data_IF_502099412865
#
_entry.id   IF_502099412865
#
_cell.length_a   1.000
_cell.length_b   1.000
_cell.length_c   1.000
_cell.angle_alpha   90.00
_cell.angle_beta   90.00
_cell.angle_gamma   90.00
#
_symmetry.space_group_name_H-M   'P 1'
#
loop_
_entity.id
_entity.type
_entity.pdbx_description
1 polymer ?
#
# COMPACT_ATOMS: atom_id res chain seq x y z
N UNK A 1 -13.51 3.44 -0.87
CA UNK A 1 -13.79 2.95 -1.64
C UNK A 1 -13.94 3.30 -3.52
N UNK A 2 -14.40 4.07 -3.99
CA UNK A 2 -14.56 4.98 -5.23
C UNK A 2 -13.36 5.46 -5.46
N UNK A 3 -12.16 6.04 -4.72
CA UNK A 3 -11.18 6.38 -5.12
C UNK A 3 -10.06 5.02 -5.54
N UNK A 4 -9.87 3.98 -4.13
CA UNK A 4 -9.65 2.80 -4.90
C UNK A 4 -9.79 2.17 -6.37
N UNK A 5 -11.23 2.09 -6.62
CA UNK A 5 -11.58 1.80 -7.84
C UNK A 5 -11.15 2.46 -8.68
N UNK A 6 -11.18 3.78 -9.16
CA UNK A 6 -10.79 4.44 -10.11
C UNK A 6 -9.59 4.52 -9.99
N UNK A 7 -7.87 4.24 -9.22
CA UNK A 7 -6.74 3.95 -9.34
C UNK A 7 -6.77 2.70 -10.35
N UNK A 8 -7.46 1.61 -10.09
CA UNK A 8 -7.38 0.33 -10.79
C UNK A 8 -7.83 0.59 -11.66
N UNK A 9 -9.42 1.13 -12.37
CA UNK A 9 -8.68 1.55 -12.97
C UNK A 9 -8.53 2.36 -14.47
N UNK A 10 -7.96 3.65 -13.63
CA UNK A 10 -7.25 4.37 -14.65
C UNK A 10 -6.12 4.02 -14.97
N UNK A 11 -5.54 3.04 -14.23
CA UNK A 11 -4.00 2.25 -13.89
C UNK A 11 -4.31 0.94 -14.99
N UNK A 12 -5.40 0.65 -15.29
CA UNK A 12 -5.57 -0.46 -16.50
C UNK A 12 -5.05 -2.01 -15.84
N UNK A 13 -5.03 -1.86 -14.43
CA UNK A 13 -4.75 -3.02 -14.25
C UNK A 13 -5.43 -4.43 -14.31
N UNK A 14 -5.04 -5.14 -14.85
CA UNK A 14 -5.71 -6.62 -14.76
C UNK A 14 -5.06 -7.72 -14.17
N UNK A 15 -5.04 -7.98 -12.58
CA UNK A 15 -4.37 -8.70 -12.13
C UNK A 15 -4.96 -10.12 -11.97
N UNK A 16 -3.82 -11.27 -12.34
CA UNK A 16 -4.21 -12.33 -12.04
C UNK A 16 -4.20 -12.72 -10.54
N UNK A 17 -3.35 -12.03 -9.82
CA UNK A 17 -3.77 -12.64 -8.54
C UNK A 17 -4.06 -11.24 -7.45
N UNK A 18 -4.48 -10.45 -6.51
CA UNK A 18 -5.02 -9.61 -6.27
C UNK A 18 -5.12 -9.97 -4.35
N UNK A 19 -4.35 -8.84 -3.17
CA UNK A 19 -4.18 -9.45 -2.21
C UNK A 19 -5.32 -7.90 -1.41
N UNK A 20 -5.80 -8.43 -0.68
CA UNK A 20 -6.49 -7.33 0.26
C UNK A 20 -6.11 -7.17 1.68
N UNK A 21 -5.03 -6.38 2.08
CA UNK A 21 -4.47 -6.60 3.97
C UNK A 21 -5.53 -5.47 4.70
N UNK A 22 -5.77 -6.36 5.71
CA UNK A 22 -6.63 -6.12 6.65
C UNK A 22 -8.31 -5.48 6.12
N UNK A 23 -8.38 -6.17 5.05
CA UNK A 23 -9.84 -6.18 4.61
C UNK A 23 -10.90 -6.62 5.06
N UNK A 24 -12.30 -6.47 5.05
CA UNK A 24 -12.77 -7.54 5.65
C UNK A 24 -13.98 -8.17 4.76
N UNK A 25 -14.84 -8.72 4.63
CA UNK A 25 -15.41 -9.68 3.60
C UNK A 25 -17.03 -9.30 3.44
N UNK A 26 -17.44 -9.52 2.26
CA UNK A 26 -18.73 -8.77 1.98
C UNK A 26 -18.88 -7.64 1.24
N UNK A 27 -19.54 -6.41 1.69
CA UNK A 27 -19.33 -5.40 0.76
C UNK A 27 -18.59 -4.46 1.01
N UNK A 28 -18.08 -4.43 2.04
CA UNK A 28 -16.62 -3.52 2.59
C UNK A 28 -15.26 -3.72 1.25
N UNK A 29 -15.42 -4.72 0.85
CA UNK A 29 -14.12 -5.42 0.34
C UNK A 29 -14.14 -4.79 -1.19
N UNK A 30 -12.46 -4.28 -0.92
CA UNK A 30 -12.14 -3.80 -1.99
C UNK A 30 -11.65 -4.77 -3.56
N UNK A 31 -12.10 -6.05 -3.30
CA UNK A 31 -11.27 -7.01 -4.05
C UNK A 31 -13.06 -7.46 -4.66
N UNK A 32 -13.85 -6.74 -4.59
CA UNK A 32 -15.13 -7.12 -5.22
C UNK A 32 -15.61 -5.73 -6.20
N UNK A 33 -14.03 -4.86 -7.00
CA UNK A 33 -14.12 -4.26 -7.94
C UNK A 33 -14.80 -5.41 -9.37
N UNK A 34 -15.46 -4.35 -10.27
CA UNK A 34 -15.37 -5.66 -10.98
C UNK A 34 -13.83 -6.42 -12.38
N UNK A 35 -13.45 -5.02 -12.17
CA UNK A 35 -11.69 -5.52 -12.58
C UNK A 35 -11.15 -6.40 -12.15
N UNK A 36 -11.53 -6.86 -10.85
CA UNK A 36 -11.19 -8.09 -10.25
C UNK A 36 -11.51 -9.09 -10.11
N UNK A 37 -12.63 -9.16 -11.17
CA UNK A 37 -13.88 -10.65 -11.13
C UNK A 37 -12.69 -11.77 -11.76
N UNK A 38 -11.87 -11.80 -12.38
CA UNK A 38 -11.03 -12.82 -12.91
C UNK A 38 -9.84 -12.65 -12.13
N UNK A 39 -9.88 -12.17 -11.25
CA UNK A 39 -8.22 -12.82 -10.43
C UNK A 39 -8.69 -13.72 -9.40
N UNK A 40 -7.60 -14.11 -9.07
CA UNK A 40 -7.14 -15.27 -7.94
C UNK A 40 -7.32 -13.69 -6.70
N UNK A 41 -8.47 -13.96 -5.72
CA UNK A 41 -8.80 -12.88 -4.86
C UNK A 41 -8.13 -13.53 -3.64
N UNK A 42 -7.53 -12.52 -2.73
CA UNK A 42 -7.12 -13.01 -1.34
C UNK A 42 -7.49 -11.80 -0.35
N UNK A 43 -7.82 -11.92 0.86
CA UNK A 43 -7.70 -11.02 2.16
C UNK A 43 -7.15 -11.66 3.08
N UNK A 44 -6.16 -10.75 3.49
CA UNK A 44 -5.88 -11.36 4.53
C UNK A 44 -6.28 -10.21 5.74
N UNK A 45 -6.51 -11.00 7.30
CA UNK A 45 -6.67 -10.78 8.52
C UNK A 45 -6.41 -10.85 9.15
N UNK A 46 -6.37 -10.63 10.89
CA UNK A 46 -6.11 -10.88 12.05
C UNK A 46 -7.39 -12.20 12.68
N UNK A 47 -8.62 -12.00 12.14
CA UNK A 47 -9.61 -12.23 12.14
C UNK A 47 -10.08 -12.98 11.54
N UNK A 48 -10.58 -14.56 11.95
CA UNK A 48 -11.13 -15.48 11.31
C UNK A 48 -12.16 -15.07 10.34
N UNK A 49 -12.47 -15.23 8.85
CA UNK A 49 -13.42 -15.35 8.29
C UNK A 49 -13.91 -16.30 7.23
N UNK A 50 -14.73 -16.28 7.04
CA UNK A 50 -15.24 -17.38 5.94
C UNK A 50 -15.10 -16.63 4.77
N UNK A 51 -14.35 -17.66 3.75
CA UNK A 51 -14.40 -17.43 2.61
C UNK A 51 -15.65 -17.15 1.45
N UNK A 52 -15.64 -16.12 0.85
CA UNK A 52 -17.06 -15.46 0.24
C UNK A 52 -17.01 -14.96 -1.49
N UNK A 53 -17.71 -15.18 -2.24
CA UNK A 53 -17.66 -14.51 -3.32
C UNK A 53 -16.50 -14.55 -4.15
N UNK A 54 -16.08 -15.80 -4.28
CA UNK A 54 -14.75 -16.14 -4.65
C UNK A 54 -13.56 -15.61 -4.31
N UNK A 55 -13.40 -14.83 -3.34
CA UNK A 55 -12.60 -14.57 -2.42
C UNK A 55 -11.80 -15.17 -1.05
N UNK A 56 -10.87 -15.70 -1.22
CA UNK A 56 -10.07 -16.36 -0.25
C UNK A 56 -9.46 -15.90 1.23
N UNK A 57 -10.34 -16.21 1.90
CA UNK A 57 -10.12 -15.60 3.35
C UNK A 57 -9.01 -16.29 3.72
N UNK A 58 -7.43 -15.09 4.74
CA UNK A 58 -6.81 -15.82 4.97
C UNK A 58 -6.48 -15.21 6.47
N UNK A 59 -6.80 -15.98 7.15
CA UNK A 59 -6.09 -15.67 9.08
C UNK A 59 -4.57 -15.56 9.04
N UNK A 60 -4.36 -14.44 9.30
CA UNK A 60 -2.56 -14.39 9.50
C UNK A 60 -2.40 -12.44 9.77
N UNK A 61 -1.28 -12.37 10.27
CA UNK A 61 -0.42 -10.98 10.74
C UNK A 61 0.51 -10.35 9.48
N UNK A 62 -0.33 -9.33 9.03
CA UNK A 62 0.26 -8.35 8.41
C UNK A 62 1.58 -7.79 8.16
N UNK A 63 2.29 -8.03 9.49
CA UNK A 63 3.68 -8.02 10.08
C UNK A 63 4.35 -9.20 9.47
N UNK A 64 3.87 -10.46 9.50
CA UNK A 64 4.68 -11.67 9.01
C UNK A 64 3.61 -12.54 8.10
N UNK A 65 4.12 -12.14 6.68
CA UNK A 65 2.94 -12.93 5.70
C UNK A 65 3.63 -14.30 5.01
N UNK A 66 4.10 -15.20 5.71
CA UNK A 66 5.05 -16.53 5.25
C UNK A 66 3.81 -17.17 4.59
N UNK A 67 2.87 -17.24 4.59
CA UNK A 67 1.71 -17.74 3.57
C UNK A 67 1.34 -17.58 2.14
N UNK A 68 2.41 -16.43 2.01
CA UNK A 68 2.25 -15.55 0.50
C UNK A 68 3.81 -15.78 0.39
N UNK A 69 4.14 -16.06 -1.02
CA UNK A 69 5.47 -16.43 -1.55
C UNK A 69 6.06 -14.58 -1.82
N UNK A 70 7.78 -14.25 -1.79
CA UNK A 70 7.59 -13.04 -2.43
C UNK A 70 7.49 -12.97 -4.11
N UNK A 71 7.30 -11.86 -4.80
CA UNK A 71 6.69 -11.34 -5.95
C UNK A 71 5.45 -11.87 -6.15
N UNK A 72 4.46 -12.16 -5.10
CA UNK A 72 3.04 -13.47 -5.43
C UNK A 72 2.03 -12.60 -5.90
N UNK A 73 1.71 -11.13 -6.28
CA UNK A 73 0.61 -10.88 -6.72
C UNK A 73 0.87 -9.73 -7.59
N UNK A 74 0.24 -8.89 -8.35
CA UNK A 74 0.11 -8.35 -9.33
C UNK A 74 -0.75 -6.84 -8.33
N UNK A 75 -1.20 -7.27 -7.60
CA UNK A 75 -2.02 -6.02 -6.79
C UNK A 75 -2.25 -6.06 -5.62
N UNK A 76 -1.79 -5.28 -4.11
CA UNK A 76 -2.09 -5.11 -3.07
C UNK A 76 -2.64 -4.05 -2.98
N UNK A 77 -3.32 -4.34 -1.68
CA UNK A 77 -4.85 -3.04 -1.48
C UNK A 77 -4.95 -3.48 0.39
N UNK A 78 -4.38 -2.05 1.08
CA UNK A 78 -4.66 -1.97 2.24
C UNK A 78 -5.46 -0.47 2.44
N UNK A 79 -6.42 -0.63 3.26
CA UNK A 79 -7.48 0.42 3.66
C UNK A 79 -7.66 0.38 5.07
N UNK A 80 -7.57 1.71 5.58
CA UNK A 80 -7.83 1.70 6.60
C UNK A 80 -7.33 0.72 8.21
N UNK A 81 -6.03 0.45 7.82
CA UNK A 81 -5.78 -0.85 8.16
C UNK A 81 -4.46 -0.61 9.39
N UNK A 82 -3.49 0.12 8.75
CA UNK A 82 -1.95 0.15 9.03
C UNK A 82 -2.31 1.62 10.58
N UNK A 83 -3.22 2.56 10.78
CA UNK A 83 -3.58 3.11 11.93
C UNK A 83 -3.83 2.08 12.60
N UNK A 84 -4.29 0.66 12.58
CA UNK A 84 -4.45 0.09 13.92
C UNK A 84 -3.25 -1.06 14.19
N UNK A 85 -2.02 -1.20 13.31
CA UNK A 85 -1.17 -2.11 13.52
C UNK A 85 -0.12 -0.81 13.98
N UNK A 86 0.34 -1.69 15.46
CA UNK A 86 1.77 -0.79 16.22
C UNK A 86 2.69 -0.90 15.80
N UNK A 87 2.71 -2.01 14.55
CA UNK A 87 4.41 -1.97 13.95
C UNK A 87 4.26 -1.85 11.96
N UNK A 88 3.33 -0.81 11.74
CA UNK A 88 2.64 -0.95 10.41
C UNK A 88 4.06 -0.65 9.10
N UNK A 89 5.23 -0.78 9.90
CA UNK A 89 6.21 -0.37 8.69
C UNK A 89 6.67 -1.85 8.37
N UNK A 90 6.78 -3.23 9.07
CA UNK A 90 6.04 -4.17 9.16
C UNK A 90 5.25 -5.02 7.71
N UNK A 91 4.09 -4.43 8.31
CA UNK A 91 3.51 -4.41 7.45
C UNK A 91 3.87 -3.92 5.65
N UNK A 92 3.98 -3.26 6.02
CA UNK A 92 4.19 -2.33 4.89
C UNK A 92 5.56 -3.16 3.61
N UNK A 93 6.42 -3.58 4.67
CA UNK A 93 7.42 -4.15 3.89
C UNK A 93 7.00 -5.54 3.68
N UNK A 94 6.24 -6.35 4.24
CA UNK A 94 5.90 -7.16 3.77
C UNK A 94 4.66 -7.00 2.61
N UNK A 95 4.18 -6.13 2.55
CA UNK A 95 3.44 -5.33 1.33
C UNK A 95 4.07 -5.33 0.21
N UNK A 96 5.37 -5.18 0.55
CA UNK A 96 6.62 -4.79 -1.01
C UNK A 96 6.80 -6.47 -1.32
N UNK A 97 7.26 -7.08 -0.04
CA UNK A 97 8.19 -8.01 -0.43
C UNK A 97 7.11 -9.37 -1.44
N UNK A 98 5.74 -9.14 -1.14
CA UNK A 98 4.73 -9.94 -1.69
C UNK A 98 4.32 -9.31 -3.01
N UNK A 99 4.87 -8.14 -3.12
CA UNK A 99 4.35 -7.66 -4.60
C UNK A 99 5.55 -7.94 -5.73
N UNK A 100 5.07 -7.97 -6.65
CA UNK A 100 5.54 -8.58 -7.62
C UNK A 100 6.42 -7.29 -8.66
N UNK A 101 7.35 -7.15 -9.33
CA UNK A 101 7.80 -6.16 -9.78
C UNK A 101 6.71 -5.93 -11.08
N UNK A 102 6.59 -4.53 -10.93
CA UNK A 102 5.66 -3.77 -11.96
C UNK A 102 3.79 -4.17 -11.25
N UNK A 103 4.18 -4.48 -10.32
CA UNK A 103 2.82 -4.76 -9.48
C UNK A 103 2.17 -3.23 -8.54
N UNK A 104 0.94 -2.88 -8.48
CA UNK A 104 0.32 -2.10 -8.19
C UNK A 104 0.17 -2.30 -6.91
N UNK A 105 0.92 -1.36 -5.86
CA UNK A 105 0.41 -1.19 -4.28
C UNK A 105 -0.50 0.51 -4.46
N UNK A 106 -1.57 -0.20 -3.63
CA UNK A 106 -2.72 1.10 -3.05
C UNK A 106 -2.71 0.90 -1.95
N UNK A 107 -2.90 2.18 -1.15
CA UNK A 107 -2.87 1.84 0.43
C UNK A 107 -3.66 3.17 0.59
N UNK A 108 -5.03 3.34 1.00
CA UNK A 108 -5.09 4.38 2.10
C UNK A 108 -5.38 4.17 3.87
N UNK A 109 -5.08 5.45 4.39
CA UNK A 109 -5.00 5.65 5.74
C UNK A 109 -5.68 7.30 6.25
N UNK A 110 -5.96 7.59 7.60
CA UNK A 110 -6.37 8.42 8.11
C UNK A 110 -4.94 9.49 8.03
N UNK A 111 -5.20 10.49 7.52
CA UNK A 111 -4.47 11.51 7.24
C UNK A 111 -4.45 12.85 8.30
N UNK A 112 -3.69 13.86 8.19
CA UNK A 112 -3.82 15.22 8.76
C UNK A 112 -4.82 16.20 7.92
N UNK A 113 -5.55 17.31 7.70
CA UNK A 113 -5.90 18.32 6.86
C UNK A 113 -5.49 19.28 7.42
N UNK A 114 -4.45 20.26 7.14
CA UNK A 114 -4.32 21.35 7.07
C UNK A 114 -5.91 22.20 6.53
N UNK A 115 -5.93 23.64 7.56
CA UNK A 115 -6.92 24.43 7.34
C UNK A 115 -6.03 25.80 6.98
N UNK A 116 -6.30 25.98 5.61
CA UNK A 116 -5.67 27.70 5.44
C UNK A 116 -6.37 28.65 6.59
N UNK A 117 -7.24 28.50 7.30
CA UNK A 117 -7.61 29.86 7.98
C UNK A 117 -7.31 29.80 9.28
N UNK A 118 -6.11 28.99 9.56
CA UNK A 118 -5.56 29.21 11.30
C UNK A 118 -4.11 29.67 11.27
N UNK A 119 -3.22 30.09 10.85
CA UNK A 119 -2.17 31.16 10.50
C UNK A 119 -1.17 29.91 10.26
N UNK A 120 -1.56 29.27 9.75
CA UNK A 120 -0.57 28.03 9.54
C UNK A 120 -0.55 26.85 10.51
N UNK A 121 -1.21 27.31 11.30
CA UNK A 121 -1.58 25.35 12.76
C UNK A 121 -2.16 24.40 12.04
N UNK A 122 -2.02 23.51 12.12
CA UNK A 122 -2.49 22.32 11.88
C UNK A 122 -3.48 21.79 13.45
N UNK A 123 -4.31 22.08 13.20
CA UNK A 123 -5.20 21.46 14.62
C UNK A 123 -5.93 20.51 14.01
N UNK A 124 -6.00 19.15 13.89
CA UNK A 124 -7.45 18.08 14.11
C UNK A 124 -7.23 17.64 15.10
N UNK A 125 -8.10 17.18 15.77
CA UNK A 125 -8.93 16.18 16.79
C UNK A 125 -9.05 15.11 15.90
N UNK A 126 -8.67 14.14 15.87
CA UNK A 126 -9.70 12.83 15.44
C UNK A 126 -10.15 11.91 15.92
N UNK A 127 -11.15 11.94 15.76
CA UNK A 127 -12.26 10.88 16.58
C UNK A 127 -11.37 9.15 16.54
N UNK A 128 -11.33 8.73 17.69
CA UNK A 128 -10.89 7.67 17.81
C UNK A 128 -11.80 6.33 17.15
N UNK A 129 -12.02 5.70 16.13
CA UNK A 129 -12.66 4.97 15.67
C UNK A 129 -12.49 3.71 16.74
N UNK A 130 -11.78 3.33 17.04
CA UNK A 130 -11.58 1.94 17.99
C UNK A 130 -10.74 2.13 18.71
N UNK A 131 -10.25 0.63 19.80
CA UNK A 131 -9.64 0.54 20.76
C UNK A 131 -8.30 0.24 19.77
N UNK A 132 -7.42 0.31 20.12
CA UNK A 132 -6.07 0.54 19.14
C UNK A 132 -6.21 1.45 17.54
N UNK A 133 -6.58 2.42 17.86
CA UNK A 133 -6.08 3.62 17.02
C UNK A 133 -4.93 4.02 17.18
N UNK A 134 -3.80 3.99 16.65
CA UNK A 134 -2.76 4.21 17.30
C UNK A 134 -2.18 5.56 16.31
N UNK A 135 -2.13 5.84 14.77
CA UNK A 135 -1.61 6.67 14.20
C UNK A 135 -2.52 7.28 13.09
N UNK A 136 -2.25 8.82 12.98
CA UNK A 136 -2.40 9.40 11.83
C UNK A 136 -1.03 9.69 10.74
N UNK A 137 -1.26 9.56 9.44
CA UNK A 137 0.03 9.77 8.87
C UNK A 137 -0.18 10.91 7.93
N UNK A 138 1.06 11.68 7.64
CA UNK A 138 1.29 12.41 7.01
C UNK A 138 1.36 12.30 5.26
N UNK A 139 1.26 13.28 4.56
CA UNK A 139 1.82 12.88 3.06
C UNK A 139 3.19 12.42 3.05
N UNK A 140 4.06 12.97 3.68
CA UNK A 140 5.45 12.93 3.95
C UNK A 140 5.64 11.41 4.09
N UNK A 141 5.00 11.21 5.49
CA UNK A 141 5.06 9.86 5.61
C UNK A 141 4.74 8.92 5.39
N UNK A 142 3.19 9.20 4.21
CA UNK A 142 3.22 8.09 3.06
C UNK A 142 4.17 7.95 1.74
N UNK A 143 4.82 9.06 1.71
CA UNK A 143 5.76 9.08 0.63
C UNK A 143 6.80 8.49 0.49
N UNK A 144 7.47 8.75 1.39
CA UNK A 144 8.77 8.27 1.99
C UNK A 144 9.28 7.29 3.18
N UNK A 145 8.10 6.54 3.70
CA UNK A 145 7.91 5.42 3.97
C UNK A 145 7.63 4.23 3.25
N UNK A 146 5.97 4.74 3.07
CA UNK A 146 5.07 3.38 2.33
C UNK A 146 5.42 3.07 0.96
N UNK A 147 5.89 4.18 -0.11
CA UNK A 147 5.76 4.09 -1.18
C UNK A 147 7.43 4.04 -1.43
N UNK A 148 8.61 4.19 -0.20
CA UNK A 148 9.75 4.54 -0.50
C UNK A 148 10.43 3.24 -1.86
N UNK A 149 11.23 3.32 -2.47
CA UNK A 149 11.66 2.42 -3.49
C UNK A 149 10.43 2.11 -4.79
N UNK A 150 9.22 2.77 -4.70
CA UNK A 150 8.31 2.19 -6.09
C UNK A 150 8.06 3.87 -6.54
N UNK A 151 7.93 3.21 -7.85
CA UNK A 151 7.84 4.44 -9.13
C UNK A 151 6.02 4.76 -9.46
N UNK A 152 5.89 5.61 -10.26
CA UNK A 152 5.14 6.23 -10.53
C UNK A 152 4.17 6.73 -8.77
N UNK A 153 4.30 7.04 -8.29
CA UNK A 153 3.99 7.21 -6.55
C UNK A 153 3.05 8.32 -6.64
N UNK A 154 1.71 8.45 -6.40
CA UNK A 154 0.81 9.48 -6.17
C UNK A 154 0.01 9.69 -4.86
N UNK A 155 0.37 10.60 -4.52
CA UNK A 155 -0.36 10.88 -3.31
C UNK A 155 -1.56 11.83 -2.95
N UNK A 156 -2.60 11.54 -2.67
CA UNK A 156 -4.26 12.16 -2.72
C UNK A 156 -4.21 12.38 -1.50
N UNK A 157 -4.75 13.59 -0.77
CA UNK A 157 -5.70 14.19 -0.30
C UNK A 157 -7.25 13.59 0.14
N UNK A 158 -8.09 13.34 0.84
CA UNK A 158 -9.07 13.65 0.83
C UNK A 158 -9.65 14.81 1.74
N UNK A 159 -10.73 15.47 2.21
CA UNK A 159 -10.69 15.84 3.35
C UNK A 159 -11.79 16.15 4.46
N UNK A 160 -12.94 14.81 4.09
CA UNK A 160 -13.71 14.54 4.65
C UNK A 160 -14.03 12.99 4.83
N UNK A 161 -13.90 12.49 5.08
CA UNK A 161 -13.12 12.45 6.48
C UNK A 161 -11.50 12.71 6.04
N UNK A 162 -10.67 12.66 6.84
CA UNK A 162 -9.46 13.42 6.41
C UNK A 162 -8.61 12.07 6.52
N UNK A 163 -8.39 11.97 4.55
CA UNK A 163 -7.45 10.14 4.58
C UNK A 163 -6.14 10.87 3.30
N UNK A 164 -5.49 10.11 3.48
CA UNK A 164 -4.64 9.99 2.53
C UNK A 164 -4.92 8.47 1.56
N UNK A 165 -5.01 8.82 -0.02
CA UNK A 165 -5.00 7.86 -0.76
C UNK A 165 -3.69 7.40 -1.52
N UNK A 166 -2.89 6.67 -1.77
CA UNK A 166 -1.77 6.50 -2.30
C UNK A 166 -1.84 5.43 -3.02
N UNK A 167 -0.84 5.31 -4.39
CA UNK A 167 -0.46 4.55 -5.08
C UNK A 167 0.93 4.25 -5.61
N UNK A 168 1.27 3.29 -5.79
CA UNK A 168 2.56 3.11 -6.30
C UNK A 168 3.55 1.89 -7.28
N UNK A 169 4.10 1.82 -8.15
CA UNK A 169 4.32 0.71 -8.59
C UNK A 169 5.40 0.13 -8.37
N UNK A 170 6.15 -1.07 -8.41
CA UNK A 170 7.29 -1.88 -7.65
C UNK A 170 7.89 -1.93 -9.24
N UNK A 171 9.54 -1.65 -9.02
CA UNK A 171 9.79 -0.95 -10.44
C UNK A 171 10.14 -2.59 -11.32
N UNK A 172 9.84 -2.66 -12.28
CA UNK A 172 9.87 -3.90 -13.27
C UNK A 172 11.32 -4.72 -13.56
N UNK A 173 11.70 -5.47 -13.25
CA UNK A 173 12.73 -6.31 -13.07
C UNK A 173 14.11 -6.13 -13.70
N UNK A 174 13.85 -5.80 -15.00
CA UNK A 174 15.13 -5.01 -15.72
C UNK A 174 15.39 -4.00 -14.97
N UNK A 175 14.06 -2.99 -15.10
CA UNK A 175 15.45 -1.41 -14.55
C UNK A 175 15.87 -1.71 -13.15
N UNK A 176 15.43 -2.82 -12.75
CA UNK A 176 16.23 -2.93 -10.96
C UNK A 176 17.43 -3.21 -11.11
N UNK A 177 17.84 -4.27 -11.90
CA UNK A 177 19.27 -4.31 -12.43
C UNK A 177 19.98 -3.76 -13.52
N UNK A 178 19.13 -2.84 -14.07
CA UNK A 178 19.72 -1.73 -14.81
C UNK A 178 20.19 -0.11 -13.76
N UNK A 179 19.31 -0.40 -12.74
CA UNK A 179 19.70 0.71 -11.91
C UNK A 179 20.60 0.44 -10.87
N UNK A 180 20.57 -0.91 -10.33
CA UNK A 180 21.52 -1.76 -9.52
C UNK A 180 23.05 -1.76 -9.95
N UNK A 181 23.45 -1.96 -10.92
CA UNK A 181 24.26 -1.61 -12.66
C UNK A 181 24.79 -0.41 -12.22
N UNK A 182 23.76 0.87 -12.65
CA UNK A 182 24.23 1.79 -12.75
C UNK A 182 24.94 2.52 -11.38
N UNK A 183 24.41 1.96 -10.01
CA UNK A 183 24.86 2.81 -8.41
C UNK A 183 26.19 1.97 -8.61
N UNK A 184 26.32 0.93 -9.44
CA UNK A 184 27.67 -0.13 -9.07
C UNK A 184 28.53 0.90 -9.70
N UNK A 185 28.24 1.54 -11.15
CA UNK A 185 29.58 2.08 -12.05
C UNK A 185 29.50 3.48 -11.70
N UNK A 186 28.68 4.27 -10.72
CA UNK A 186 28.92 5.41 -10.31
C UNK A 186 30.07 5.03 -8.69
N UNK A 187 29.62 3.91 -8.09
CA UNK A 187 30.38 4.22 -7.35
C UNK A 187 31.93 3.87 -7.20
N UNK A 188 32.26 2.84 -8.48
CA UNK A 188 33.55 2.69 -9.15
C UNK A 188 34.38 4.36 -9.96
N UNK A 189 33.14 4.90 -10.36
CA UNK A 189 33.95 6.12 -10.67
C UNK A 189 34.24 6.71 -9.84
N UNK A 190 34.03 7.08 -8.90
CA UNK A 190 33.92 8.29 -7.81
C UNK A 190 35.32 7.71 -6.46
N UNK A 191 36.23 6.96 -7.29
CA UNK A 191 37.54 6.26 -6.43
C UNK A 191 38.66 7.16 -7.05
N UNK A 192 39.15 7.81 -6.22
CA UNK A 192 39.89 9.02 -6.78
C UNK A 192 41.27 7.97 -7.17
N UNK A 193 41.87 8.01 -8.39
CA UNK A 193 43.30 7.02 -8.56
C UNK A 193 44.35 7.29 -8.11
N UNK A 194 44.77 6.26 -6.88
CA UNK A 194 45.61 6.72 -6.29
C UNK A 194 46.88 7.08 -7.26
N UNK A 195 47.84 8.09 -6.98
CA UNK A 195 49.28 8.29 -7.25
C UNK A 195 50.03 7.73 -6.29
#
# INVERSE_FOLDING_TARGET
MRRFHNIIRRKGVKPQRALEVGGVMGKGSLLRFPELAGAERFCLNLAEMPSADGITSITGNANKMDVFDDDSFDLVLCCSTLEHDKHFWLSVAEMHRVLRPGGLLVIGVPGYTKRDDDEGRSTRTYRVHFKFDYYRFSEQAVREVFFDGLEDVKVSAVLTPPRLIAHGRKPGGRDARTAAAEAVRGLRGALPSRA
#
